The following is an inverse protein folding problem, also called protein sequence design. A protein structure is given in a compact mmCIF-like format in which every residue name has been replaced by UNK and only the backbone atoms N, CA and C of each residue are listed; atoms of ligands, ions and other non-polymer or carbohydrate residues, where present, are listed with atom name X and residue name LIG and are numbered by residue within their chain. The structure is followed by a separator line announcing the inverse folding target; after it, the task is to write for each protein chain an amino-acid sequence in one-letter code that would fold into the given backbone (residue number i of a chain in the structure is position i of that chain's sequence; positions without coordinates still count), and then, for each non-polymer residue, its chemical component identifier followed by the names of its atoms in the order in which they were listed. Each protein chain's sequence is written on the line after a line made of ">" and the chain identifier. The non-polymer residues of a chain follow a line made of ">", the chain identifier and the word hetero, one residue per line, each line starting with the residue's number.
data_IF_899141630893
#
_entry.id   IF_899141630893
#
_cell.length_a   1.000
_cell.length_b   1.000
_cell.length_c   1.000
_cell.angle_alpha   90.00
_cell.angle_beta   90.00
_cell.angle_gamma   90.00
#
_symmetry.space_group_name_H-M   'P 1'
#
loop_
_entity.id
_entity.type
_entity.pdbx_description
1 polymer ?
#
# COMPACT_ATOMS: atom_id res chain seq x y z
N UNK A 1 14.65 -11.53 11.31
CA UNK A 1 14.08 -11.98 9.40
C UNK A 1 14.27 -12.57 9.06
N UNK A 2 15.53 -13.15 8.96
CA UNK A 2 16.30 -13.82 7.86
C UNK A 2 15.85 -15.43 8.09
N UNK A 3 16.21 -15.65 9.91
CA UNK A 3 15.77 -17.07 10.31
C UNK A 3 13.95 -17.23 9.97
N UNK A 4 13.09 -16.34 10.28
CA UNK A 4 11.62 -16.64 9.91
C UNK A 4 11.37 -16.89 8.42
N UNK A 5 12.55 -16.41 7.59
CA UNK A 5 11.92 -16.12 5.50
C UNK A 5 12.60 -17.66 5.34
N UNK A 6 14.04 -17.88 6.11
CA UNK A 6 13.95 -19.90 6.05
C UNK A 6 13.53 -20.50 6.38
N UNK A 7 12.40 -20.29 7.75
CA UNK A 7 11.54 -21.09 8.11
C UNK A 7 10.62 -21.30 6.89
N UNK A 8 9.64 -20.30 6.70
CA UNK A 8 9.01 -19.85 5.89
C UNK A 8 8.98 -20.68 4.45
N UNK A 9 9.99 -20.74 3.53
CA UNK A 9 11.02 -21.39 2.67
C UNK A 9 10.71 -23.00 2.60
N UNK A 10 11.11 -23.33 4.29
CA UNK A 10 11.76 -24.36 4.50
C UNK A 10 9.88 -25.10 4.36
N UNK A 11 8.57 -24.80 5.18
CA UNK A 11 7.50 -24.86 5.12
C UNK A 11 7.10 -25.18 3.90
N UNK A 12 7.68 -24.22 3.18
CA UNK A 12 7.01 -24.36 1.85
C UNK A 12 7.62 -25.54 0.92
N UNK A 13 9.10 -25.90 0.55
CA UNK A 13 9.75 -27.00 0.35
C UNK A 13 8.75 -27.97 0.65
N UNK A 14 8.50 -28.05 1.93
CA UNK A 14 7.90 -29.53 2.54
C UNK A 14 6.65 -29.79 2.15
N UNK A 15 5.61 -28.44 1.73
CA UNK A 15 4.38 -28.74 1.53
C UNK A 15 4.39 -28.92 -0.17
N UNK A 16 5.41 -28.61 -1.14
CA UNK A 16 5.83 -28.87 -2.47
C UNK A 16 6.37 -30.72 -2.67
N UNK A 17 6.82 -30.82 -1.28
CA UNK A 17 7.12 -32.52 -1.31
C UNK A 17 6.48 -32.92 -1.52
N UNK A 18 5.58 -32.72 -0.47
CA UNK A 18 3.79 -33.75 0.36
C UNK A 18 3.60 -33.88 -1.15
N UNK A 19 2.81 -32.61 -1.42
CA UNK A 19 2.47 -32.46 -2.91
C UNK A 19 2.75 -33.33 -4.11
N UNK A 20 4.07 -33.60 -4.35
CA UNK A 20 4.32 -34.34 -5.49
C UNK A 20 4.26 -36.17 -5.32
N UNK A 21 4.34 -36.60 -3.32
CA UNK A 21 4.22 -37.18 -3.34
C UNK A 21 2.91 -38.12 -3.22
N UNK A 22 1.55 -37.50 -3.33
CA UNK A 22 0.14 -36.92 -3.43
C UNK A 22 -0.18 -37.53 -4.28
N UNK A 23 0.32 -37.03 -4.96
CA UNK A 23 0.25 -37.25 -7.23
C UNK A 23 0.25 -38.54 -7.54
N UNK A 24 1.55 -39.48 -6.52
CA UNK A 24 1.79 -40.62 -7.30
C UNK A 24 0.20 -41.69 -6.73
N UNK A 25 -0.32 -42.17 -8.06
CA UNK A 25 -1.38 -43.41 -7.93
C UNK A 25 -1.06 -44.44 -6.99
N UNK A 26 -0.33 -45.03 -7.03
CA UNK A 26 0.11 -46.21 -6.18
C UNK A 26 1.12 -45.93 -5.45
N UNK A 27 1.57 -45.32 -4.26
CA UNK A 27 3.16 -45.44 -3.97
C UNK A 27 3.36 -46.12 -2.95
N UNK A 28 4.68 -47.04 -2.88
CA UNK A 28 4.84 -48.03 -2.22
C UNK A 28 5.38 -47.64 -0.78
N UNK A 29 5.63 -48.50 -0.17
CA UNK A 29 5.92 -48.62 1.33
C UNK A 29 6.82 -47.78 1.64
N UNK A 30 7.76 -47.47 0.82
CA UNK A 30 8.97 -46.60 1.10
C UNK A 30 8.38 -45.12 1.10
N UNK A 31 7.57 -44.74 0.15
CA UNK A 31 6.85 -43.34 -0.42
C UNK A 31 6.07 -43.45 0.47
N UNK A 32 5.17 -44.02 1.13
CA UNK A 32 3.98 -43.60 2.11
C UNK A 32 5.12 -43.37 4.07
N UNK A 33 6.22 -43.90 3.89
CA UNK A 33 6.74 -44.06 5.07
C UNK A 33 7.33 -42.72 5.28
N UNK A 34 8.19 -42.17 3.67
CA UNK A 34 8.45 -40.52 3.57
C UNK A 34 7.48 -39.49 3.18
N UNK A 35 5.93 -40.00 3.24
CA UNK A 35 5.27 -38.92 3.26
C UNK A 35 4.89 -38.80 4.72
N UNK A 36 4.77 -39.55 5.41
CA UNK A 36 4.46 -39.36 6.97
C UNK A 36 5.85 -38.81 7.35
N UNK A 37 6.87 -39.30 7.33
CA UNK A 37 8.01 -38.43 7.59
C UNK A 37 8.10 -36.86 7.23
N UNK A 38 7.34 -36.05 6.32
CA UNK A 38 7.92 -34.85 5.56
C UNK A 38 6.07 -34.44 5.90
N UNK A 39 5.31 -35.08 6.74
CA UNK A 39 4.01 -34.55 7.15
C UNK A 39 4.15 -34.00 8.80
N UNK A 40 5.50 -35.11 9.00
CA UNK A 40 5.42 -34.72 10.64
C UNK A 40 6.18 -34.00 10.49
N UNK A 41 7.44 -33.40 9.37
CA UNK A 41 8.46 -32.01 9.78
C UNK A 41 7.13 -31.18 9.30
N UNK A 42 6.63 -31.03 8.61
CA UNK A 42 5.71 -30.20 8.14
C UNK A 42 5.16 -29.70 9.06
N UNK A 43 4.79 -30.16 10.07
CA UNK A 43 3.89 -30.03 11.37
C UNK A 43 4.44 -29.03 12.25
N UNK A 44 6.13 -29.77 12.63
CA UNK A 44 6.99 -29.10 13.60
C UNK A 44 7.49 -28.31 12.92
N UNK A 45 7.72 -27.86 12.16
CA UNK A 45 8.05 -26.32 11.65
C UNK A 45 7.09 -25.75 11.30
N UNK A 46 5.45 -25.81 11.62
CA UNK A 46 4.85 -25.13 11.62
C UNK A 46 4.26 -24.90 12.52
N UNK A 47 4.61 -25.78 13.78
CA UNK A 47 4.19 -25.52 14.86
C UNK A 47 5.48 -24.24 15.59
N UNK A 48 6.79 -24.48 15.14
CA UNK A 48 7.78 -23.99 15.53
C UNK A 48 7.72 -22.24 14.90
N UNK A 49 6.70 -22.19 13.70
CA UNK A 49 6.00 -20.62 13.22
C UNK A 49 5.25 -20.07 13.91
N UNK A 50 3.97 -20.82 15.37
CA UNK A 50 2.74 -20.52 16.37
C UNK A 50 3.46 -20.72 16.46
N UNK A 51 4.60 -21.28 17.59
CA UNK A 51 4.35 -21.09 18.84
C UNK A 51 5.20 -19.76 19.28
N UNK A 52 4.28 -19.18 20.14
CA UNK A 52 4.84 -17.64 20.45
C UNK A 52 6.42 -17.67 20.81
N UNK A 53 7.24 -17.27 20.24
CA UNK A 53 9.04 -16.95 20.25
C UNK A 53 8.81 -16.76 21.58
N UNK A 54 8.20 -17.29 22.91
CA UNK A 54 8.59 -16.59 24.09
C UNK A 54 9.76 -17.62 24.86
N UNK A 55 11.24 -17.10 23.70
CA UNK A 55 12.23 -17.79 24.07
C UNK A 55 13.10 -16.54 24.25
N UNK A 56 13.49 -16.06 25.39
CA UNK A 56 14.62 -14.62 25.05
C UNK A 56 15.95 -14.85 24.17
N UNK A 57 15.80 -14.79 23.35
CA UNK A 57 17.00 -14.49 22.54
C UNK A 57 17.16 -12.85 22.40
N UNK A 58 18.13 -12.30 22.81
CA UNK A 58 18.84 -11.06 22.32
C UNK A 58 18.18 -10.34 21.04
N UNK A 59 16.97 -9.95 21.00
CA UNK A 59 16.69 -8.61 19.70
C UNK A 59 17.78 -7.77 20.72
N UNK A 60 18.33 -6.84 19.32
CA UNK A 60 18.34 -5.08 20.43
C UNK A 60 16.75 -5.23 20.40
N UNK A 61 16.21 -4.44 21.47
CA UNK A 61 15.00 -4.80 22.16
C UNK A 61 14.34 -3.75 20.66
N UNK A 62 13.34 -4.50 19.96
CA UNK A 62 12.62 -3.68 18.90
C UNK A 62 12.19 -2.14 20.25
N UNK A 63 12.41 -0.62 19.78
CA UNK A 63 11.86 0.17 20.38
C UNK A 63 10.53 0.25 21.07
N UNK A 64 10.08 0.23 21.95
CA UNK A 64 8.33 -0.57 21.96
C UNK A 64 7.84 0.85 21.15
N UNK A 65 8.29 2.01 20.53
CA UNK A 65 7.95 2.37 19.77
C UNK A 65 7.36 1.91 18.75
N UNK A 66 7.64 0.64 17.86
CA UNK A 66 8.00 0.16 16.83
C UNK A 66 6.89 -1.01 16.79
N UNK A 67 6.47 -0.98 17.87
CA UNK A 67 5.41 -2.09 18.13
C UNK A 67 3.93 -1.16 18.05
N UNK A 68 4.28 -0.17 19.13
CA UNK A 68 2.67 0.72 19.71
C UNK A 68 2.85 1.88 17.87
N UNK A 69 3.77 2.04 17.16
CA UNK A 69 3.43 2.50 15.42
C UNK A 69 2.55 1.54 14.68
N UNK A 70 3.20 0.07 14.67
CA UNK A 70 2.54 -0.96 14.29
C UNK A 70 1.22 -1.19 14.49
N UNK A 71 0.57 -0.98 15.73
CA UNK A 71 -0.84 -1.12 16.54
C UNK A 71 -1.95 0.07 16.08
N UNK A 72 -0.84 1.15 16.32
CA UNK A 72 -1.70 2.58 15.77
C UNK A 72 -2.15 2.35 14.54
N UNK A 73 -1.11 2.44 13.63
CA UNK A 73 -1.47 1.79 12.34
C UNK A 73 -2.75 0.92 11.93
N UNK A 74 -2.93 -0.06 12.40
CA UNK A 74 -3.70 -1.21 12.05
C UNK A 74 -4.98 -0.82 12.58
N UNK A 75 -5.27 -0.30 13.57
CA UNK A 75 -6.40 0.83 14.73
C UNK A 75 -7.10 2.21 13.56
N UNK A 76 -6.36 2.63 13.27
CA UNK A 76 -6.50 3.50 12.07
C UNK A 76 -6.78 2.48 10.92
N UNK A 77 -6.65 1.70 10.29
CA UNK A 77 -6.77 1.17 9.33
C UNK A 77 -8.39 0.87 9.41
N UNK A 78 -8.77 0.16 10.92
CA UNK A 78 -9.74 -0.57 11.42
C UNK A 78 -10.71 1.02 11.31
N UNK A 79 -10.66 1.70 11.65
CA UNK A 79 -11.28 2.97 12.25
C UNK A 79 -11.94 3.54 10.92
N UNK A 80 -11.06 3.26 9.83
CA UNK A 80 -11.72 3.78 8.48
C UNK A 80 -11.99 2.80 7.70
N UNK A 81 -12.23 1.69 7.75
CA UNK A 81 -12.84 0.98 7.66
C UNK A 81 -14.17 0.79 7.84
N UNK A 82 -14.23 0.87 9.23
CA UNK A 82 -15.44 0.66 9.55
C UNK A 82 -16.28 2.17 9.74
N UNK A 83 -15.52 3.45 9.68
CA UNK A 83 -16.62 4.38 9.28
C UNK A 83 -16.85 4.23 7.35
N UNK A 84 -16.04 3.55 6.76
CA UNK A 84 -16.52 3.59 5.21
C UNK A 84 -17.97 2.31 5.22
N UNK A 85 -17.56 1.43 6.37
CA UNK A 85 -19.01 0.57 6.10
C UNK A 85 -20.11 1.01 6.87
N UNK A 86 -19.88 2.19 7.55
CA UNK A 86 -21.76 2.43 8.18
C UNK A 86 -22.15 3.64 7.28
N UNK A 87 -21.10 4.42 6.72
CA UNK A 87 -21.71 5.33 5.42
C UNK A 87 -21.82 4.68 4.42
N UNK A 88 -21.77 3.47 3.94
CA UNK A 88 -22.13 2.74 3.22
C UNK A 88 -23.75 1.63 3.64
N UNK A 89 -23.58 1.48 5.25
CA UNK A 89 -24.85 0.97 5.66
C UNK A 89 -26.21 2.32 5.25
N UNK A 90 -25.90 3.27 5.60
CA UNK A 90 -26.51 4.48 5.58
C UNK A 90 -26.66 4.25 7.23
N UNK A 91 -25.74 4.35 8.26
CA UNK A 91 -25.75 5.03 9.57
C UNK A 91 -25.89 6.27 9.92
N UNK A 92 -26.79 6.35 10.81
CA UNK A 92 -27.29 7.68 11.73
C UNK A 92 -26.57 8.60 11.60
N UNK A 93 -26.31 9.53 11.62
CA UNK A 93 -25.10 10.75 12.03
C UNK A 93 -25.09 10.96 13.15
N UNK A 94 -25.60 10.54 14.14
CA UNK A 94 -25.02 10.13 15.51
C UNK A 94 -23.75 9.09 15.58
N UNK A 95 -23.84 8.30 14.57
CA UNK A 95 -22.85 6.70 14.88
C UNK A 95 -21.75 7.25 14.17
N UNK A 96 -21.97 8.23 12.71
CA UNK A 96 -21.08 8.67 11.66
C UNK A 96 -20.40 9.41 12.89
N UNK A 97 -20.83 10.47 13.31
CA UNK A 97 -20.13 11.18 14.32
C UNK A 97 -18.94 10.47 15.09
N UNK A 98 -19.63 9.72 15.82
CA UNK A 98 -18.44 9.06 16.55
C UNK A 98 -17.56 7.90 16.29
N UNK A 99 -17.84 7.66 14.85
CA UNK A 99 -16.86 7.08 14.01
C UNK A 99 -15.51 7.72 13.40
N UNK A 100 -16.27 8.83 13.00
CA UNK A 100 -15.15 10.58 12.80
C UNK A 100 -14.25 10.88 13.84
N UNK A 101 -15.03 10.66 14.96
CA UNK A 101 -14.25 11.07 16.42
C UNK A 101 -13.28 9.75 16.63
N UNK A 102 -13.88 8.71 16.82
CA UNK A 102 -12.73 7.64 16.92
C UNK A 102 -11.52 7.48 16.00
N UNK A 103 -12.13 7.92 14.61
CA UNK A 103 -10.95 8.16 13.34
C UNK A 103 -9.68 9.15 13.61
N UNK A 104 -10.42 10.41 14.26
CA UNK A 104 -9.16 11.58 14.72
C UNK A 104 -8.88 10.90 15.69
N UNK A 105 -8.94 10.16 16.59
CA UNK A 105 -8.39 9.57 17.48
C UNK A 105 -7.09 8.97 17.19
N UNK A 106 -7.80 8.01 16.92
CA UNK A 106 -6.06 6.71 16.15
C UNK A 106 -5.40 7.39 15.20
N UNK A 107 -5.97 8.57 14.22
CA UNK A 107 -4.76 9.59 13.79
C UNK A 107 -3.83 10.44 14.75
N UNK A 108 -4.33 10.98 15.91
CA UNK A 108 -3.46 11.75 16.48
C UNK A 108 -2.51 10.26 17.37
N UNK A 109 -3.43 9.12 17.77
CA UNK A 109 -2.34 7.79 18.51
C UNK A 109 -1.09 7.51 17.21
N UNK A 110 -1.79 7.60 16.05
CA UNK A 110 0.01 7.81 14.89
C UNK A 110 0.66 8.18 14.94
N UNK A 111 -0.12 9.43 15.07
CA UNK A 111 1.00 10.81 15.36
C UNK A 111 2.21 10.59 16.49
N UNK A 112 1.81 10.25 17.55
CA UNK A 112 2.52 10.12 19.03
C UNK A 112 3.57 8.80 18.46
N UNK A 113 2.45 8.14 18.24
CA UNK A 113 3.27 6.53 18.22
C UNK A 113 4.51 6.91 16.83
N UNK A 114 4.43 7.23 16.13
CA UNK A 114 5.61 7.83 15.15
C UNK A 114 6.75 8.76 15.44
N UNK A 115 6.12 10.13 16.39
CA UNK A 115 7.41 10.76 17.33
C UNK A 115 8.45 9.84 18.12
N UNK A 116 7.21 8.65 18.74
CA UNK A 116 8.00 7.87 19.75
C UNK A 116 8.76 6.78 19.21
N UNK A 117 8.37 6.25 17.74
CA UNK A 117 8.94 5.62 17.27
C UNK A 117 10.52 5.79 16.66
N UNK A 118 10.88 7.20 17.09
CA UNK A 118 12.38 7.58 16.21
C UNK A 118 12.76 7.05 14.80
N UNK A 119 11.83 6.55 14.39
CA UNK A 119 12.45 6.14 12.47
C UNK A 119 12.58 7.87 12.44
N UNK A 120 13.48 7.87 11.17
CA UNK A 120 13.83 9.12 10.50
C UNK A 120 12.36 9.22 9.28
N UNK A 121 12.25 10.09 9.64
CA UNK A 121 10.95 10.69 8.32
C UNK A 121 11.62 9.98 6.91
N UNK A 122 10.90 9.55 6.45
CA UNK A 122 11.28 9.06 5.09
C UNK A 122 11.86 10.39 3.95
N UNK A 123 13.45 10.19 3.59
CA UNK A 123 14.17 11.04 2.77
C UNK A 123 12.80 11.25 1.27
N UNK A 124 12.41 12.41 1.47
CA UNK A 124 11.79 12.56 -0.02
C UNK A 124 12.64 12.66 -1.04
N UNK A 125 13.43 12.29 -1.69
CA UNK A 125 14.09 12.56 -3.07
C UNK A 125 13.04 12.78 -4.15
N UNK A 126 13.51 14.12 -4.40
CA UNK A 126 12.95 14.59 -5.69
C UNK A 126 13.53 13.75 -6.77
N UNK A 127 13.49 12.35 -7.42
CA UNK A 127 13.55 11.96 -8.29
C UNK A 127 13.25 12.83 -9.72
N UNK A 128 14.23 13.58 -10.66
CA UNK A 128 14.01 14.27 -11.60
C UNK A 128 13.91 13.06 -12.55
N UNK A 129 12.82 12.50 -13.19
CA UNK A 129 12.41 11.56 -14.56
C UNK A 129 13.39 11.81 -15.75
N UNK A 130 14.20 10.75 -15.44
CA UNK A 130 15.48 11.09 -16.99
C UNK A 130 14.16 11.17 -18.16
N UNK A 131 14.69 12.22 -19.20
CA UNK A 131 14.21 12.27 -20.26
C UNK A 131 13.02 13.03 -20.00
N UNK A 132 13.09 14.10 -19.39
CA UNK A 132 11.90 15.64 -19.26
C UNK A 132 12.85 16.47 -18.48
N UNK A 133 13.18 17.04 -19.27
CA UNK A 133 13.64 18.47 -19.29
C UNK A 133 12.87 19.47 -18.96
N UNK A 134 13.80 20.84 -18.30
CA UNK A 134 13.13 21.86 -17.37
C UNK A 134 11.90 22.64 -18.41
N UNK A 135 12.06 22.93 -19.77
CA UNK A 135 11.29 22.95 -20.67
C UNK A 135 10.40 22.31 -21.32
N UNK A 136 10.39 20.93 -21.17
CA UNK A 136 9.35 20.24 -21.28
C UNK A 136 8.19 19.82 -19.76
N UNK A 137 8.72 19.93 -19.05
CA UNK A 137 7.94 20.39 -18.02
C UNK A 137 7.38 21.38 -17.72
N UNK A 138 7.84 22.76 -18.21
CA UNK A 138 7.17 23.91 -18.07
C UNK A 138 5.95 23.55 -19.26
N UNK A 139 6.27 23.43 -20.46
CA UNK A 139 5.25 22.83 -21.46
C UNK A 139 3.94 21.98 -20.97
N UNK A 140 4.33 20.84 -19.97
CA UNK A 140 3.73 19.92 -19.12
C UNK A 140 2.32 20.38 -18.28
N UNK A 141 3.54 21.52 -17.50
CA UNK A 141 2.54 22.32 -17.06
C UNK A 141 1.12 23.41 -17.60
N UNK A 142 1.85 23.78 -18.51
CA UNK A 142 0.95 24.77 -19.28
C UNK A 142 -0.27 24.17 -20.31
N UNK A 143 0.21 22.97 -20.48
CA UNK A 143 -1.33 22.10 -20.77
C UNK A 143 -2.04 21.40 -19.96
N UNK A 144 -1.53 21.22 -19.11
CA UNK A 144 -2.19 20.60 -17.70
C UNK A 144 -3.12 21.96 -17.10
N UNK A 145 -2.77 22.92 -17.07
CA UNK A 145 -3.23 24.74 -16.59
C UNK A 145 -4.30 25.23 -17.87
N UNK A 146 -3.54 25.09 -18.95
CA UNK A 146 -4.62 25.09 -19.91
C UNK A 146 -6.10 24.47 -19.93
N UNK A 147 -5.91 23.23 -19.36
CA UNK A 147 -7.12 21.98 -19.77
C UNK A 147 -7.80 22.19 -18.09
N UNK A 148 -7.01 22.97 -17.15
CA UNK A 148 -8.16 22.80 -15.81
C UNK A 148 -8.43 24.12 -15.81
N UNK A 149 -8.19 25.03 -17.13
CA UNK A 149 -9.20 26.68 -16.70
C UNK A 149 -10.29 26.47 -17.95
N UNK A 150 -10.03 25.17 -19.35
CA UNK A 150 -11.21 25.01 -19.73
C UNK A 150 -12.23 24.45 -18.99
N UNK A 151 -12.11 23.36 -18.70
CA UNK A 151 -12.55 22.62 -17.62
C UNK A 151 -13.03 23.28 -16.20
N UNK A 152 -13.05 24.47 -16.14
CA UNK A 152 -13.20 25.06 -14.88
C UNK A 152 -14.80 26.15 -16.06
N UNK A 153 -14.45 26.52 -17.14
CA UNK A 153 -15.01 26.95 -17.76
C UNK A 153 -16.22 26.43 -18.21
N UNK A 154 -16.18 25.23 -19.02
CA UNK A 154 -17.21 24.47 -18.70
C UNK A 154 -18.34 23.86 -17.96
N UNK A 155 -18.11 23.84 -16.81
CA UNK A 155 -18.69 23.51 -15.19
C UNK A 155 -19.18 24.95 -14.85
N UNK A 156 -18.86 26.49 -15.41
CA UNK A 156 -19.38 27.48 -15.29
C UNK A 156 -20.69 27.71 -15.94
N UNK A 157 -21.62 27.32 -15.63
CA UNK A 157 -23.04 27.32 -16.33
C UNK A 157 -23.20 28.55 -17.23
N UNK A 158 -22.47 29.92 -16.44
CA UNK A 158 -22.49 31.15 -17.34
C UNK A 158 -21.43 31.43 -18.34
N UNK A 159 -20.39 30.79 -18.10
CA UNK A 159 -19.27 31.04 -19.56
C UNK A 159 -19.81 31.58 -20.56
N UNK A 160 -19.19 32.58 -21.10
CA UNK A 160 -19.49 32.72 -22.39
C UNK A 160 -19.01 32.25 -23.66
N UNK A 161 -19.23 32.11 -24.74
CA UNK A 161 -18.67 31.37 -25.76
C UNK A 161 -17.40 32.01 -26.36
N UNK A 162 -17.20 32.83 -26.09
CA UNK A 162 -16.03 33.53 -26.74
C UNK A 162 -14.68 33.20 -25.56
N UNK A 163 -15.34 32.92 -24.50
CA UNK A 163 -14.41 32.47 -22.71
C UNK A 163 -14.37 31.06 -23.29
N UNK A 164 -14.96 30.58 -23.86
CA UNK A 164 -14.96 28.78 -24.08
C UNK A 164 -14.10 28.39 -25.10
N UNK A 165 -14.06 29.70 -25.90
CA UNK A 165 -13.23 29.26 -27.70
C UNK A 165 -11.94 29.81 -27.18
N UNK A 166 -11.61 31.21 -26.33
CA UNK A 166 -10.32 31.13 -26.07
C UNK A 166 -9.41 30.31 -25.61
N UNK A 167 -10.08 29.71 -24.41
CA UNK A 167 -9.14 28.69 -23.51
C UNK A 167 -9.68 27.21 -24.20
N UNK A 168 -10.24 27.09 -25.39
CA UNK A 168 -9.98 26.06 -26.60
C UNK A 168 -8.73 26.08 -27.42
N UNK A 169 -8.23 27.54 -27.46
CA UNK A 169 -7.31 27.69 -28.30
C UNK A 169 -6.26 28.19 -27.52
N UNK A 170 -5.84 28.14 -26.34
CA UNK A 170 -4.90 28.58 -25.40
C UNK A 170 -4.59 26.85 -25.39
N UNK A 171 -5.57 25.96 -24.85
CA UNK A 171 -5.20 24.36 -25.19
C UNK A 171 -4.54 23.72 -26.28
N UNK A 172 -5.35 24.27 -27.35
CA UNK A 172 -5.08 24.16 -28.53
C UNK A 172 -3.04 24.07 -29.04
N UNK A 173 -3.01 25.70 -28.61
CA UNK A 173 -1.45 25.99 -28.61
C UNK A 173 -0.30 25.18 -27.56
N UNK A 174 -0.94 25.41 -26.28
CA UNK A 174 -0.20 24.24 -25.29
C UNK A 174 0.10 23.49 -25.66
N UNK A 175 -0.45 22.63 -26.21
CA UNK A 175 -0.43 21.21 -26.90
C UNK A 175 0.25 20.82 -28.22
N UNK A 176 0.00 22.13 -28.62
CA UNK A 176 1.19 22.30 -30.52
C UNK A 176 2.61 22.70 -29.89
N UNK A 177 2.56 23.33 -28.83
CA UNK A 177 4.20 23.90 -28.72
C UNK A 177 4.83 22.60 -27.91
N UNK A 178 3.93 21.71 -27.06
CA UNK A 178 4.26 20.61 -26.47
C UNK A 178 4.79 19.48 -27.26
N UNK A 179 4.04 19.13 -28.42
CA UNK A 179 4.40 18.32 -29.87
C UNK A 179 5.76 18.66 -30.72
N UNK A 180 5.65 19.90 -30.90
CA UNK A 180 6.82 20.06 -31.53
C UNK A 180 8.14 20.19 -30.90
N UNK A 181 8.07 20.72 -29.30
CA UNK A 181 9.13 19.89 -28.83
C UNK A 181 9.26 18.72 -28.27
N UNK A 182 8.83 17.90 -28.57
CA UNK A 182 8.81 16.17 -28.23
C UNK A 182 9.37 15.75 -29.70
N UNK A 183 9.48 16.41 -30.67
CA UNK A 183 9.58 16.28 -32.28
C UNK A 183 11.30 16.13 -31.88
N UNK A 184 12.04 15.63 -32.70
CA UNK A 184 13.17 15.01 -32.28
C UNK A 184 14.10 16.39 -33.27
#
# INVERSE_FOLDING_TARGET
>A
DEALKKAKIEAAMLKAQIRKLEKLEAPDNGQQAELARLRQQLHEAETSLVAPQSTAATAPAKPAGDEALKKAKIELAMKRAELKKAEKAGAEEPELSRLRDALNAAEQALHAAEDASHKPAPDLVRINKAGVDEQQRALKTEVAFARADLRKLERDGNATATALDAARARLSEAQGKLAEYRTP
#
